data_IF_706762811114
#
_entry.id   IF_706762811114
#
_cell.length_a   1.000
_cell.length_b   1.000
_cell.length_c   1.000
_cell.angle_alpha   90.00
_cell.angle_beta   90.00
_cell.angle_gamma   90.00
#
_symmetry.space_group_name_H-M   'P 1'
#
loop_
_entity.id
_entity.type
_entity.pdbx_description
1 polymer ?
#
# COMPACT_ATOMS: atom_id res chain seq x y z
N UNK A 1 -6.83 2.03 -21.07
CA UNK A 1 -7.19 2.69 -20.02
C UNK A 1 -6.89 1.14 -19.51
N UNK A 2 -6.32 1.74 -18.06
CA UNK A 2 -6.16 0.13 -16.87
C UNK A 2 -6.15 0.72 -15.90
N UNK A 3 -6.10 -0.58 -15.43
CA UNK A 3 -6.23 -0.27 -13.63
C UNK A 3 -5.00 -0.75 -12.82
N UNK A 4 -4.54 0.18 -12.17
CA UNK A 4 -3.56 0.35 -11.76
C UNK A 4 -3.87 0.34 -10.14
N UNK A 5 -3.39 -0.45 -9.10
CA UNK A 5 -3.13 -0.90 -7.88
C UNK A 5 -1.98 -0.18 -6.94
N UNK A 6 -1.82 0.82 -6.18
CA UNK A 6 -0.30 1.08 -5.43
C UNK A 6 -0.99 0.79 -3.99
N UNK A 7 0.31 -0.02 -3.35
CA UNK A 7 0.18 -0.33 -1.89
C UNK A 7 1.53 0.55 -1.43
N UNK A 8 1.28 0.93 -0.08
CA UNK A 8 2.51 1.62 0.72
C UNK A 8 1.77 2.10 1.98
N UNK A 9 2.93 1.63 2.71
CA UNK A 9 3.14 2.18 3.95
C UNK A 9 2.57 3.66 4.61
N UNK A 10 2.35 4.24 5.64
CA UNK A 10 2.06 5.24 5.87
C UNK A 10 2.92 5.84 6.73
N UNK A 11 3.97 6.34 5.53
CA UNK A 11 5.14 7.14 5.61
C UNK A 11 5.01 8.00 4.68
N UNK A 12 5.38 9.59 4.84
CA UNK A 12 5.26 10.52 4.02
C UNK A 12 6.60 10.23 3.32
N UNK A 13 7.61 9.86 3.49
CA UNK A 13 9.08 9.40 3.04
C UNK A 13 8.65 8.76 1.85
N UNK A 14 7.83 7.69 1.80
CA UNK A 14 7.49 6.55 0.98
C UNK A 14 6.29 6.95 0.02
N UNK A 15 5.26 7.61 0.76
CA UNK A 15 4.06 8.12 0.04
C UNK A 15 3.91 9.36 -0.85
N UNK A 16 4.89 10.09 -0.55
CA UNK A 16 5.43 11.70 -1.43
C UNK A 16 6.03 11.19 -3.11
N UNK A 17 6.62 9.89 -3.15
CA UNK A 17 7.53 9.89 -4.63
C UNK A 17 6.62 9.30 -5.46
N UNK A 18 5.57 8.84 -5.13
CA UNK A 18 4.75 7.93 -5.36
C UNK A 18 3.38 9.00 -6.44
N UNK A 19 2.94 10.04 -5.69
CA UNK A 19 1.93 11.18 -5.98
C UNK A 19 2.20 11.54 -7.32
N UNK A 20 3.36 11.86 -7.36
CA UNK A 20 3.84 12.34 -9.14
C UNK A 20 3.57 11.52 -9.98
N UNK A 21 3.72 10.18 -9.68
CA UNK A 21 3.52 9.09 -10.70
C UNK A 21 2.10 8.28 -10.79
N UNK A 22 0.87 8.77 -10.02
CA UNK A 22 0.09 8.20 -9.46
C UNK A 22 -1.14 9.86 -10.37
N UNK A 23 -0.42 11.10 -10.43
CA UNK A 23 -1.15 12.11 -11.37
C UNK A 23 -0.83 12.15 -12.56
N UNK A 24 0.35 11.71 -13.10
CA UNK A 24 0.66 10.92 -14.35
C UNK A 24 -0.27 9.94 -14.68
N UNK A 25 -0.64 8.75 -14.17
CA UNK A 25 -1.64 8.22 -14.62
C UNK A 25 -2.78 8.45 -15.07
N UNK A 26 -3.06 9.19 -13.61
CA UNK A 26 -4.61 9.48 -14.04
C UNK A 26 -5.35 10.46 -14.75
N UNK A 27 -4.04 11.36 -15.41
CA UNK A 27 -3.95 12.25 -16.35
C UNK A 27 -4.15 11.79 -17.34
N UNK A 28 -3.46 10.79 -17.63
CA UNK A 28 -3.80 9.98 -18.86
C UNK A 28 -4.93 8.91 -19.05
N UNK A 29 -5.83 9.05 -18.13
CA UNK A 29 -7.09 8.52 -18.17
C UNK A 29 -7.15 6.80 -17.66
N UNK A 30 -5.79 6.58 -16.95
CA UNK A 30 -5.87 5.32 -16.13
C UNK A 30 -6.45 5.35 -15.02
N UNK A 31 -7.31 4.26 -14.14
CA UNK A 31 -7.84 4.05 -13.11
C UNK A 31 -6.87 3.71 -12.08
N UNK A 32 -6.85 4.14 -11.17
CA UNK A 32 -5.50 4.00 -10.06
C UNK A 32 -6.44 4.33 -8.38
N UNK A 33 -6.17 2.76 -7.75
CA UNK A 33 -6.76 2.82 -6.34
C UNK A 33 -5.45 2.08 -5.57
N UNK A 34 -5.33 3.09 -4.70
CA UNK A 34 -4.35 3.45 -3.97
C UNK A 34 -5.17 2.33 -2.22
N UNK A 35 -4.35 1.86 -1.71
CA UNK A 35 -4.21 1.41 -0.49
C UNK A 35 -3.27 1.80 0.50
N UNK A 36 -3.83 2.54 1.54
CA UNK A 36 -2.87 3.04 2.47
C UNK A 36 -3.71 2.94 3.99
N UNK A 37 -3.03 4.13 4.31
CA UNK A 37 -3.91 4.28 5.86
C UNK A 37 -4.53 5.71 5.54
N UNK A 38 -5.49 6.15 6.90
CA UNK A 38 -6.36 7.03 7.11
C UNK A 38 -5.19 8.59 7.15
N UNK A 39 -4.19 8.61 7.82
CA UNK A 39 -2.87 9.99 7.43
C UNK A 39 -2.59 10.66 6.08
N UNK A 40 -2.43 9.36 5.57
CA UNK A 40 -2.30 9.51 3.91
C UNK A 40 -3.98 9.59 3.08
N UNK A 41 -5.17 9.56 3.38
CA UNK A 41 -5.85 9.83 2.40
C UNK A 41 -6.06 11.06 1.86
N UNK A 42 -6.05 12.48 2.23
CA UNK A 42 -6.11 13.31 1.76
C UNK A 42 -5.26 13.54 0.87
N UNK A 43 -4.09 13.01 0.95
CA UNK A 43 -2.91 13.41 -0.46
C UNK A 43 -3.21 12.38 -1.64
N UNK A 44 -3.69 11.26 -1.28
CA UNK A 44 -3.93 10.41 -2.37
C UNK A 44 -4.93 10.65 -3.21
N UNK A 45 -6.20 10.92 -1.91
CA UNK A 45 -7.41 11.24 -2.80
C UNK A 45 -7.19 12.46 -3.84
N UNK A 46 -6.36 13.97 -3.34
CA UNK A 46 -5.86 14.77 -4.22
C UNK A 46 -5.31 14.36 -5.46
N UNK A 47 -4.42 13.23 -5.50
CA UNK A 47 -3.45 12.69 -6.57
C UNK A 47 -4.36 12.30 -7.83
N UNK A 48 -5.65 12.22 -7.37
CA UNK A 48 -6.77 11.30 -8.72
C UNK A 48 -6.90 9.99 -8.26
N UNK A 49 -6.56 9.33 -7.18
CA UNK A 49 -6.81 7.90 -6.87
C UNK A 49 -7.54 7.66 -6.10
N UNK A 50 -8.23 6.75 -6.41
CA UNK A 50 -9.06 6.09 -5.49
C UNK A 50 -8.45 5.68 -4.18
N UNK A 51 -8.53 6.22 -3.33
CA UNK A 51 -8.49 5.46 -1.54
C UNK A 51 -8.95 4.30 -0.91
N UNK A 52 -8.68 3.25 -0.41
CA UNK A 52 -9.27 2.45 0.30
C UNK A 52 -7.99 2.40 1.44
N UNK A 53 -8.87 2.23 2.43
CA UNK A 53 -8.26 1.88 4.29
C UNK A 53 -7.72 1.12 4.38
N UNK A 54 -6.42 0.66 4.66
CA UNK A 54 -5.82 -0.84 5.35
C UNK A 54 -6.07 -0.48 6.96
N UNK A 55 -6.72 0.66 7.58
CA UNK A 55 -6.85 0.39 9.13
C UNK A 55 -7.51 -0.49 9.70
N UNK A 56 -8.95 -0.90 9.20
CA UNK A 56 -9.80 -2.03 9.54
C UNK A 56 -8.82 -3.01 9.82
N UNK A 57 -8.24 -3.16 9.05
CA UNK A 57 -7.56 -4.84 9.03
C UNK A 57 -5.91 -4.76 9.95
N UNK A 58 -5.33 -3.56 9.90
CA UNK A 58 -4.27 -3.96 10.42
C UNK A 58 -3.92 -3.80 11.54
N UNK A 59 -2.80 -4.06 12.76
CA UNK A 59 -2.38 -4.28 13.58
C UNK A 59 -1.66 -3.12 13.98
N UNK A 60 -1.13 -2.34 13.25
CA UNK A 60 -1.03 -0.94 13.49
C UNK A 60 -1.64 -0.19 14.21
N UNK A 61 -3.45 -0.17 14.43
CA UNK A 61 -4.35 0.68 15.01
C UNK A 61 -3.96 0.49 16.60
N UNK A 62 -3.08 -0.83 16.60
CA UNK A 62 -2.96 -1.07 18.45
C UNK A 62 -1.66 -0.52 18.67
N UNK A 63 -0.65 0.02 17.86
CA UNK A 63 0.83 0.40 18.41
C UNK A 63 0.39 1.46 19.30
N UNK A 64 1.22 1.51 20.25
CA UNK A 64 1.59 2.67 21.42
C UNK A 64 2.57 3.58 20.55
N UNK A 65 2.65 5.01 20.83
CA UNK A 65 3.51 5.83 21.01
C UNK A 65 5.07 5.32 20.96
N UNK A 66 4.83 4.63 21.79
CA UNK A 66 6.63 3.66 22.40
C UNK A 66 6.77 2.98 21.15
N UNK A 67 5.77 2.07 20.97
CA UNK A 67 6.44 1.45 19.49
C UNK A 67 6.30 2.04 18.24
N UNK A 68 5.58 3.64 18.13
CA UNK A 68 5.46 4.11 16.71
C UNK A 68 7.76 4.48 16.89
N UNK A 69 7.79 4.56 18.37
CA UNK A 69 9.54 5.38 18.38
C UNK A 69 10.47 3.90 18.05
N UNK A 70 9.86 3.03 18.14
CA UNK A 70 10.74 1.59 18.03
C UNK A 70 10.89 1.30 16.48
N UNK A 71 9.84 1.89 15.94
CA UNK A 71 10.04 1.34 14.59
C UNK A 71 10.86 2.15 13.54
N UNK A 72 11.85 1.49 13.22
CA UNK A 72 12.86 2.20 11.90
C UNK A 72 14.33 2.01 12.93
N UNK A 73 14.31 1.64 14.37
CA UNK A 73 15.41 1.93 15.06
C UNK A 73 15.56 0.25 15.94
N UNK A 74 14.71 -0.48 15.88
CA UNK A 74 14.88 -2.01 16.06
C UNK A 74 14.60 -2.95 14.60
N UNK A 75 15.04 -3.18 14.37
CA UNK A 75 15.46 -4.15 12.84
C UNK A 75 14.06 -5.44 13.23
N UNK A 76 14.35 -5.96 14.19
CA UNK A 76 13.80 -6.89 14.47
C UNK A 76 12.22 -6.98 15.06
N UNK A 77 11.82 -5.76 15.42
CA UNK A 77 10.32 -5.20 15.48
C UNK A 77 10.10 -4.84 14.41
N UNK A 78 10.70 -4.07 13.69
CA UNK A 78 10.24 -3.39 12.33
C UNK A 78 9.68 -4.88 11.71
N UNK A 79 10.66 -5.69 11.38
CA UNK A 79 10.38 -6.88 10.94
C UNK A 79 8.74 -7.55 11.22
N UNK A 80 9.25 -7.61 12.45
CA UNK A 80 8.11 -8.53 13.21
C UNK A 80 6.35 -7.31 12.64
N UNK A 81 6.68 -6.71 12.85
CA UNK A 81 5.19 -5.10 12.10
C UNK A 81 4.78 -5.78 10.87
N UNK A 82 6.16 -5.61 9.73
CA UNK A 82 6.05 -5.82 8.84
C UNK A 82 5.34 -7.25 7.96
N UNK A 83 5.44 -8.25 8.83
CA UNK A 83 5.49 -9.51 8.98
C UNK A 83 3.49 -9.64 9.97
N UNK A 84 3.37 -9.21 10.83
CA UNK A 84 1.87 -8.87 11.39
C UNK A 84 0.84 -8.18 10.10
N UNK A 85 1.53 -7.14 9.78
CA UNK A 85 0.67 -6.31 8.58
C UNK A 85 0.38 -6.91 7.60
N UNK A 86 1.42 -8.38 7.24
CA UNK A 86 1.09 -8.57 5.69
C UNK A 86 0.09 -9.90 6.07
N UNK A 87 0.24 -10.64 7.38
CA UNK A 87 -0.42 -11.54 7.45
C UNK A 87 -2.11 -10.97 7.40
N UNK A 88 -2.18 -10.13 8.38
CA UNK A 88 -3.41 -9.38 8.84
C UNK A 88 -4.39 -8.74 7.33
N UNK A 89 -3.20 -8.35 6.11
CA UNK A 89 -3.93 -7.80 5.31
C UNK A 89 -4.28 -8.65 3.52
N UNK A 90 -3.62 -10.01 4.41
CA UNK A 90 -3.72 -11.03 3.33
C UNK A 90 -4.80 -11.45 2.73
N UNK A 91 -5.47 -11.85 3.62
CA UNK A 91 -7.19 -12.15 2.94
C UNK A 91 -7.78 -11.00 2.37
N UNK A 92 -7.81 -9.51 2.57
CA UNK A 92 -8.79 -8.77 2.45
C UNK A 92 -7.68 -8.14 1.03
N UNK A 93 -6.76 -7.99 0.96
CA UNK A 93 -5.73 -7.21 -0.40
C UNK A 93 -6.24 -8.69 -1.37
N UNK A 94 -5.98 -9.61 -1.37
CA UNK A 94 -5.84 -11.20 -2.20
C UNK A 94 -7.36 -11.05 -2.69
N UNK A 95 -8.75 -10.77 -1.96
CA UNK A 95 -9.87 -11.20 -2.32
C UNK A 95 -10.04 -9.54 -3.06
N UNK A 96 -9.92 -8.69 -2.25
CA UNK A 96 -9.77 -7.08 -3.61
C UNK A 96 -9.32 -7.56 -5.23
N UNK A 97 -8.16 -7.85 -4.71
CA UNK A 97 -7.29 -8.30 -6.01
C UNK A 97 -7.83 -8.87 -7.24
N UNK A 98 -8.53 -10.28 -6.70
CA UNK A 98 -9.54 -11.24 -7.24
C UNK A 98 -10.59 -10.04 -7.97
N UNK A 99 -11.58 -9.40 -7.27
CA UNK A 99 -12.85 -8.71 -7.78
C UNK A 99 -12.09 -7.82 -8.78
N UNK A 100 -11.14 -7.12 -8.08
CA UNK A 100 -10.76 -5.73 -9.35
C UNK A 100 -10.42 -6.27 -10.56
N UNK A 101 -9.07 -7.09 -10.84
CA UNK A 101 -8.52 -7.52 -11.49
C UNK A 101 -7.51 -6.37 -12.07
N UNK A 102 -6.97 -5.94 -11.70
CA UNK A 102 -5.80 -4.89 -11.89
C UNK A 102 -4.94 -5.53 -12.97
N UNK A 103 -4.40 -4.44 -13.90
CA UNK A 103 -3.23 -4.89 -15.09
C UNK A 103 -1.89 -4.96 -14.12
N UNK A 104 -1.90 -3.58 -13.42
CA UNK A 104 -0.44 -3.82 -12.94
C UNK A 104 -0.61 -3.28 -11.25
N UNK A 105 0.49 -3.74 -10.49
CA UNK A 105 0.46 -3.56 -9.06
C UNK A 105 2.10 -3.27 -8.75
N UNK A 106 1.64 -1.21 -8.36
CA UNK A 106 2.72 -1.05 -7.72
C UNK A 106 2.81 -1.00 -6.27
N UNK A 107 4.24 -1.62 -5.10
CA UNK A 107 4.22 -1.74 -4.06
C UNK A 107 5.49 -0.82 -3.88
N UNK A 108 5.23 0.25 -2.96
CA UNK A 108 6.34 0.43 -1.80
C UNK A 108 7.42 -1.00 -1.32
N UNK A 109 8.92 -0.94 -1.50
CA UNK A 109 9.72 -1.75 -0.95
C UNK A 109 8.98 -2.53 0.77
N UNK A 110 8.66 -1.65 1.40
CA UNK A 110 8.61 -2.08 2.68
C UNK A 110 6.92 -2.79 3.15
N UNK A 111 6.16 -2.24 1.94
CA UNK A 111 4.67 -2.49 1.38
C UNK A 111 4.95 -4.29 0.93
N UNK A 112 5.46 -4.83 1.23
CA UNK A 112 5.37 -6.12 1.15
C UNK A 112 4.23 -7.26 0.99
N UNK A 113 3.17 -6.53 1.27
CA UNK A 113 1.66 -7.40 1.16
C UNK A 113 1.27 -7.50 -0.24
N UNK A 114 1.85 -6.32 -1.00
CA UNK A 114 1.53 -5.83 -2.69
C UNK A 114 2.15 -6.90 -3.30
N UNK A 115 3.34 -7.25 -2.99
CA UNK A 115 4.72 -8.33 -4.12
C UNK A 115 3.86 -9.07 -3.40
N UNK A 116 3.57 -10.28 -2.31
CA UNK A 116 2.96 -11.29 -2.05
C UNK A 116 1.87 -11.44 -3.00
N UNK A 117 0.46 -10.52 -3.18
CA UNK A 117 -0.42 -10.78 -3.74
C UNK A 117 -0.55 -10.98 -5.45
N UNK A 118 0.28 -10.18 -5.80
CA UNK A 118 1.04 -10.10 -7.01
C UNK A 118 1.64 -11.51 -7.51
N UNK A 119 2.86 -11.76 -6.95
CA UNK A 119 2.73 -13.25 -7.15
C UNK A 119 2.16 -14.13 -6.68
N UNK A 120 0.75 -14.20 -6.14
CA UNK A 120 -0.08 -15.38 -6.28
C UNK A 120 -0.62 -15.35 -7.23
N UNK A 121 -1.65 -14.34 -7.44
CA UNK A 121 -2.39 -13.69 -8.50
C UNK A 121 -1.66 -13.82 -9.94
N UNK A 122 -0.34 -13.45 -10.15
CA UNK A 122 -0.02 -13.58 -11.37
C UNK A 122 -0.29 -12.38 -12.01
N UNK A 123 0.06 -11.28 -10.95
CA UNK A 123 -0.35 -9.56 -11.62
C UNK A 123 1.06 -9.01 -11.80
N UNK A 124 1.18 -8.28 -12.86
CA UNK A 124 2.31 -7.92 -13.23
C UNK A 124 3.07 -6.38 -11.91
N UNK A 125 3.79 -6.77 -11.65
CA UNK A 125 4.33 -5.76 -10.29
C UNK A 125 5.70 -5.15 -10.49
N UNK A 126 5.68 -3.81 -9.94
CA UNK A 126 7.04 -2.95 -10.06
C UNK A 126 6.52 -2.46 -8.57
N UNK A 127 8.07 -2.18 -8.23
CA UNK A 127 8.76 -1.76 -7.08
C UNK A 127 8.74 -0.12 -6.90
N UNK A 128 8.08 0.18 -6.17
CA UNK A 128 8.48 1.74 -6.16
C UNK A 128 9.64 1.77 -4.80
N UNK A 129 10.60 2.19 -4.88
CA UNK A 129 11.35 2.13 -3.56
C UNK A 129 11.87 3.89 -3.29
#
# INVERSE_FOLDING_TARGET
MSKIVFFCIPAYGHTNPTLGVVREFTARGHEVRYYSYEPMRTLIEAAGAQFVACDPYDCEQHLTPADGARIGKDIAFSTHILVETTLALDEMVCADMRAYAPDCIVADSMAVWGKAVAKKLGIPFISST
#
